data_IF_542975884289
#
_entry.id   IF_542975884289
#
_cell.length_a   1.000
_cell.length_b   1.000
_cell.length_c   1.000
_cell.angle_alpha   90.00
_cell.angle_beta   90.00
_cell.angle_gamma   90.00
#
_symmetry.space_group_name_H-M   'P 1'
#
loop_
_entity.id
_entity.type
_entity.pdbx_description
1 polymer ?
#
# COMPACT_ATOMS: atom_id res chain seq x y z
N UNK A 1 -45.31 -22.13 5.75
CA UNK A 1 -45.69 -20.55 6.52
C UNK A 1 -45.46 -21.05 7.92
N UNK A 2 -44.99 -20.54 9.00
CA UNK A 2 -44.95 -20.54 10.45
C UNK A 2 -45.62 -21.78 10.73
N UNK A 3 -45.54 -22.58 11.69
CA UNK A 3 -46.41 -23.38 12.81
C UNK A 3 -47.66 -22.60 13.33
N UNK A 4 -48.87 -22.97 13.79
CA UNK A 4 -49.28 -22.11 15.39
C UNK A 4 -48.61 -22.16 15.96
N UNK A 5 -47.65 -22.99 16.20
CA UNK A 5 -47.17 -23.18 17.66
C UNK A 5 -45.66 -22.22 17.40
N UNK A 6 -45.13 -21.88 16.49
CA UNK A 6 -44.26 -20.67 16.21
C UNK A 6 -44.64 -19.46 16.33
N UNK A 7 -46.15 -19.19 16.12
CA UNK A 7 -47.10 -18.20 16.01
C UNK A 7 -47.06 -17.51 17.33
N UNK A 8 -47.69 -19.02 18.42
CA UNK A 8 -48.02 -18.93 19.93
C UNK A 8 -46.87 -17.94 20.71
N UNK A 9 -45.56 -19.03 20.38
CA UNK A 9 -44.50 -18.60 21.29
C UNK A 9 -44.19 -17.03 20.58
N UNK A 10 -43.96 -16.45 19.43
CA UNK A 10 -43.19 -15.36 18.94
C UNK A 10 -44.86 -14.19 20.04
N UNK A 11 -45.90 -14.78 19.85
CA UNK A 11 -47.08 -13.81 20.85
C UNK A 11 -46.50 -13.44 22.37
N UNK A 12 -46.66 -14.72 22.77
CA UNK A 12 -45.96 -14.59 23.90
C UNK A 12 -44.83 -14.04 24.55
N UNK A 13 -43.66 -13.43 24.03
CA UNK A 13 -42.67 -12.74 24.14
C UNK A 13 -43.10 -11.31 23.18
N UNK A 14 -44.07 -11.24 22.45
CA UNK A 14 -44.98 -10.13 22.22
C UNK A 14 -45.73 -9.59 22.99
N UNK A 15 -46.63 -9.64 24.07
CA UNK A 15 -47.23 -9.61 25.25
C UNK A 15 -46.39 -9.20 26.40
N UNK A 16 -45.18 -10.13 26.52
CA UNK A 16 -44.83 -10.03 27.45
C UNK A 16 -42.83 -9.98 27.40
N UNK A 17 -42.50 -8.64 26.60
CA UNK A 17 -41.27 -8.59 26.87
C UNK A 17 -39.98 -8.84 27.79
N UNK A 18 -41.03 -8.69 28.94
CA UNK A 18 -40.27 -9.44 30.15
C UNK A 18 -40.00 -10.47 30.25
N UNK A 19 -40.20 -11.40 29.69
CA UNK A 19 -39.76 -12.64 29.51
C UNK A 19 -38.55 -13.04 28.68
N UNK A 20 -37.61 -12.30 27.77
CA UNK A 20 -37.07 -12.38 27.46
C UNK A 20 -35.31 -11.80 28.31
N UNK A 21 -35.83 -11.03 29.20
CA UNK A 21 -34.87 -10.31 30.13
C UNK A 21 -35.21 -11.31 30.96
N UNK A 22 -36.02 -12.36 31.53
CA UNK A 22 -35.87 -13.11 32.55
C UNK A 22 -34.87 -14.21 31.65
N UNK A 23 -35.40 -14.58 30.36
CA UNK A 23 -34.09 -15.69 30.43
C UNK A 23 -33.05 -15.61 29.85
N UNK A 24 -32.90 -14.51 29.57
CA UNK A 24 -31.37 -13.93 29.38
C UNK A 24 -30.34 -13.51 31.10
N UNK A 25 -31.28 -13.39 31.78
CA UNK A 25 -30.54 -13.40 33.07
C UNK A 25 -30.34 -14.71 33.92
N UNK A 26 -31.08 -15.89 33.60
CA UNK A 26 -31.27 -17.31 33.89
C UNK A 26 -30.53 -18.13 33.03
N UNK A 27 -30.20 -18.17 32.04
CA UNK A 27 -29.70 -18.88 31.36
C UNK A 27 -28.08 -18.61 30.14
N UNK A 28 -28.56 -16.73 29.81
CA UNK A 28 -27.11 -15.96 29.42
C UNK A 28 -26.32 -15.14 30.38
N UNK A 29 -26.37 -15.51 31.68
CA UNK A 29 -25.51 -14.80 32.62
C UNK A 29 -25.61 -12.73 32.34
N UNK A 30 -26.64 -12.65 31.24
CA UNK A 30 -26.65 -11.27 30.76
C UNK A 30 -28.12 -10.26 31.74
N UNK A 31 -27.49 -9.52 32.11
CA UNK A 31 -28.70 -8.15 32.94
C UNK A 31 -28.45 -7.37 31.68
N UNK A 32 -29.70 -7.08 31.52
CA UNK A 32 -30.42 -5.93 30.68
C UNK A 32 -30.98 -5.05 31.38
N UNK A 33 -30.68 -3.75 31.40
CA UNK A 33 -31.07 -2.54 31.39
C UNK A 33 -32.73 -2.64 32.15
N UNK A 34 -32.41 -1.75 33.34
CA UNK A 34 -34.04 -2.02 33.40
C UNK A 34 -35.16 -0.59 33.19
N UNK A 35 -36.16 -1.47 32.58
CA UNK A 35 -37.45 -0.73 31.57
C UNK A 35 -37.97 -1.51 30.85
N UNK A 36 -38.81 -0.71 30.08
CA UNK A 36 -40.14 -1.57 29.30
C UNK A 36 -39.31 -1.96 27.97
N UNK A 37 -39.38 -3.27 28.01
CA UNK A 37 -39.32 -3.62 26.35
C UNK A 37 -40.28 -3.18 25.68
N UNK A 38 -39.91 -2.62 24.33
CA UNK A 38 -41.14 -2.22 23.45
C UNK A 38 -41.01 -3.24 22.14
N UNK A 39 -41.70 -3.61 21.72
CA UNK A 39 -41.76 -4.27 20.38
C UNK A 39 -41.39 -3.34 19.52
N UNK A 40 -40.42 -3.81 18.68
CA UNK A 40 -39.98 -2.82 17.09
C UNK A 40 -39.93 -4.02 15.98
N UNK A 41 -39.94 -3.01 14.42
CA UNK A 41 -39.85 -3.69 13.62
C UNK A 41 -38.64 -4.53 13.62
N UNK A 42 -39.23 -6.18 13.44
CA UNK A 42 -38.25 -7.05 12.97
C UNK A 42 -37.55 -7.03 11.30
N UNK A 43 -38.15 -6.12 10.56
CA UNK A 43 -37.52 -6.00 9.07
C UNK A 43 -35.76 -5.03 9.36
N UNK A 44 -35.06 -5.77 9.57
CA UNK A 44 -33.40 -5.64 9.61
C UNK A 44 -33.04 -4.84 7.74
N UNK A 45 -34.22 -4.92 6.82
CA UNK A 45 -33.13 -4.49 5.57
C UNK A 45 -33.05 -3.18 6.15
N UNK A 46 -32.28 -2.53 5.65
CA UNK A 46 -31.77 -1.03 6.08
C UNK A 46 -31.75 -0.49 4.72
N UNK A 47 -32.67 0.82 4.56
CA UNK A 47 -33.39 1.69 3.76
C UNK A 47 -31.97 3.10 3.77
N UNK A 48 -31.67 3.25 2.71
CA UNK A 48 -31.23 2.69 1.41
C UNK A 48 -30.24 1.49 1.98
N UNK A 49 -30.45 0.56 0.63
CA UNK A 49 -29.01 -0.49 1.10
C UNK A 49 -27.63 0.43 0.98
N UNK A 50 -26.74 0.17 2.60
CA UNK A 50 -25.59 0.73 2.66
C UNK A 50 -24.88 -0.16 1.87
N UNK A 51 -24.22 0.00 0.83
CA UNK A 51 -22.98 -1.04 0.52
C UNK A 51 -22.11 -1.08 0.83
N UNK A 52 -21.64 -2.12 1.94
CA UNK A 52 -20.44 -2.69 2.31
C UNK A 52 -19.79 -3.08 1.31
N UNK A 53 -18.90 -1.95 1.59
CA UNK A 53 -17.58 -2.42 0.42
C UNK A 53 -16.45 -2.47 0.73
N UNK A 54 -15.90 -3.41 1.57
CA UNK A 54 -14.61 -3.83 1.79
C UNK A 54 -13.11 -3.77 0.95
N UNK A 55 -12.82 -3.02 0.94
CA UNK A 55 -11.40 -2.66 -0.29
C UNK A 55 -11.02 -3.70 -0.62
N UNK A 56 -10.71 -4.93 -0.30
CA UNK A 56 -10.58 -6.53 -0.96
C UNK A 56 -11.27 -7.26 -0.17
N UNK A 57 -11.49 -8.40 -1.07
CA UNK A 57 -12.17 -10.01 -1.00
C UNK A 57 -11.44 -11.10 -1.96
N UNK A 58 -10.22 -12.29 -0.74
CA UNK A 58 -9.69 -12.74 -1.70
C UNK A 58 -10.37 -14.02 -1.40
N UNK A 59 -10.47 -14.84 -1.79
CA UNK A 59 -10.84 -16.34 -1.63
C UNK A 59 -9.17 -17.57 -1.72
N UNK A 60 -9.60 -18.53 -0.75
CA UNK A 60 -7.94 -19.35 -1.60
C UNK A 60 -8.54 -20.90 -1.04
N UNK A 61 -8.16 -22.01 -1.34
CA UNK A 61 -8.35 -23.33 -1.57
C UNK A 61 -9.41 -23.67 -2.81
N UNK A 62 -9.53 -24.64 -2.60
CA UNK A 62 -10.45 -25.51 -3.81
C UNK A 62 -11.56 -27.00 -3.11
N UNK A 63 -12.59 -26.97 -3.53
CA UNK A 63 -12.84 -28.78 -3.30
C UNK A 63 -13.90 -28.45 -1.78
N UNK A 64 -14.14 -27.71 -1.36
CA UNK A 64 -14.95 -27.50 -0.27
C UNK A 64 -13.88 -27.33 1.08
N UNK A 65 -12.80 -27.02 1.13
CA UNK A 65 -12.04 -26.52 1.82
C UNK A 65 -11.76 -24.98 1.23
N UNK A 66 -12.14 -24.11 1.20
CA UNK A 66 -12.52 -22.54 0.50
C UNK A 66 -12.15 -22.04 2.15
N UNK A 67 -11.44 -20.76 2.11
CA UNK A 67 -11.06 -19.61 3.04
C UNK A 67 -11.29 -18.20 2.29
N UNK A 68 -12.41 -17.54 2.94
CA UNK A 68 -12.10 -15.90 2.33
C UNK A 68 -11.31 -15.20 3.52
N UNK A 69 -10.30 -14.52 2.65
CA UNK A 69 -9.78 -12.79 3.67
C UNK A 69 -9.93 -11.92 2.98
N UNK A 70 -11.07 -11.18 4.29
CA UNK A 70 -11.63 -9.70 3.71
C UNK A 70 -9.80 -8.87 4.06
N UNK A 71 -9.60 -7.99 3.33
CA UNK A 71 -8.47 -6.85 3.77
C UNK A 71 -8.79 -5.63 3.34
N UNK A 72 -8.10 -4.72 4.60
CA UNK A 72 -8.52 -3.29 4.84
C UNK A 72 -7.33 -2.97 5.32
N UNK A 73 -7.25 -1.32 4.54
CA UNK A 73 -6.16 -0.67 4.71
C UNK A 73 -6.86 0.93 5.54
N UNK A 74 -6.54 0.32 6.64
CA UNK A 74 -6.62 1.87 7.65
C UNK A 74 -5.58 2.44 7.66
N UNK A 75 -6.06 4.07 7.29
CA UNK A 75 -5.33 5.07 7.79
C UNK A 75 -5.49 6.10 8.39
N UNK A 76 -7.00 6.28 8.79
CA UNK A 76 -7.80 7.22 9.61
C UNK A 76 -8.64 6.36 10.69
N UNK A 77 -8.89 7.25 11.57
CA UNK A 77 -10.07 6.48 12.75
C UNK A 77 -11.31 6.39 11.65
N UNK A 78 -11.71 5.56 12.39
CA UNK A 78 -13.34 5.92 11.63
C UNK A 78 -14.17 4.65 12.35
N UNK A 79 -15.50 4.84 12.88
CA UNK A 79 -15.78 4.70 14.12
C UNK A 79 -16.95 3.45 13.62
N UNK A 80 -17.15 3.62 12.39
CA UNK A 80 -18.11 3.30 11.55
C UNK A 80 -17.75 1.39 11.26
N UNK A 81 -16.37 1.35 11.65
CA UNK A 81 -15.85 0.07 11.13
C UNK A 81 -16.00 -0.88 12.95
N UNK A 82 -16.53 -0.44 13.68
CA UNK A 82 -16.96 -1.26 14.37
C UNK A 82 -18.03 -2.01 14.42
N UNK A 83 -19.21 -1.49 13.35
CA UNK A 83 -20.28 -2.33 13.02
C UNK A 83 -19.78 -2.75 11.40
N UNK A 84 -19.35 -2.66 10.69
CA UNK A 84 -18.97 -2.63 9.13
C UNK A 84 -17.83 -3.97 9.00
N UNK A 85 -16.97 -4.32 10.22
CA UNK A 85 -16.24 -4.96 9.53
C UNK A 85 -16.63 -6.50 10.84
N UNK A 86 -17.51 -6.51 11.16
CA UNK A 86 -18.64 -7.46 11.88
C UNK A 86 -19.07 -7.91 10.99
N UNK A 87 -20.09 -6.98 10.50
CA UNK A 87 -20.68 -7.48 9.20
C UNK A 87 -20.30 -8.06 7.82
N UNK A 88 -18.59 -7.26 7.72
CA UNK A 88 -17.77 -8.12 6.41
C UNK A 88 -17.81 -9.31 6.23
N UNK A 89 -17.47 -10.13 7.68
CA UNK A 89 -17.03 -11.45 7.97
C UNK A 89 -18.46 -12.31 7.85
N UNK A 90 -19.38 -11.65 8.57
CA UNK A 90 -20.57 -12.57 8.05
C UNK A 90 -21.19 -12.84 6.91
N UNK A 91 -21.29 -11.54 6.28
CA UNK A 91 -21.84 -11.05 5.04
C UNK A 91 -21.23 -11.73 3.70
N UNK A 92 -19.33 -11.96 4.09
CA UNK A 92 -18.66 -13.18 3.23
C UNK A 92 -18.84 -14.30 3.50
N UNK A 93 -19.24 -14.73 4.61
CA UNK A 93 -19.10 -16.40 5.13
C UNK A 93 -20.30 -16.26 4.05
N UNK A 94 -21.61 -16.00 4.47
CA UNK A 94 -22.58 -16.20 3.48
C UNK A 94 -22.32 -16.66 2.08
N UNK A 95 -22.22 -15.32 1.76
CA UNK A 95 -21.97 -14.93 0.04
C UNK A 95 -20.79 -16.32 -0.33
N UNK A 96 -20.10 -16.48 -0.02
CA UNK A 96 -18.71 -17.55 -0.45
C UNK A 96 -19.20 -19.46 0.43
N UNK A 97 -19.83 -19.24 1.38
CA UNK A 97 -20.25 -20.39 1.54
C UNK A 97 -19.10 -21.09 2.58
N UNK A 98 -17.56 -20.62 2.87
CA UNK A 98 -16.67 -20.93 3.91
C UNK A 98 -16.19 -19.40 4.92
N UNK A 99 -15.57 -19.84 5.75
CA UNK A 99 -14.90 -19.50 7.09
C UNK A 99 -14.81 -18.27 6.40
N UNK A 100 -14.37 -16.78 7.11
CA UNK A 100 -13.73 -15.82 6.73
C UNK A 100 -12.94 -14.94 7.68
N UNK A 101 -11.61 -14.36 7.48
CA UNK A 101 -11.42 -13.49 8.12
C UNK A 101 -11.26 -12.42 7.74
N UNK A 102 -10.65 -11.49 8.80
CA UNK A 102 -10.37 -10.00 8.37
C UNK A 102 -8.82 -10.08 8.94
N UNK A 103 -8.13 -9.21 7.99
CA UNK A 103 -6.83 -8.89 7.96
C UNK A 103 -6.68 -7.16 7.32
N UNK A 104 -6.37 -6.19 8.73
CA UNK A 104 -6.19 -4.75 8.44
C UNK A 104 -4.88 -3.84 8.56
N UNK A 105 -4.33 -3.66 7.46
CA UNK A 105 -3.10 -3.31 7.28
C UNK A 105 -3.19 -1.81 7.97
N UNK A 106 -2.49 -1.26 8.71
CA UNK A 106 -2.43 0.21 9.16
C UNK A 106 -1.42 0.71 9.24
N UNK A 107 -1.49 2.26 8.65
CA UNK A 107 -0.31 2.80 8.25
C UNK A 107 0.61 3.88 9.35
N UNK A 108 0.43 3.20 10.58
CA UNK A 108 0.98 3.36 11.85
C UNK A 108 1.26 3.07 12.86
N UNK A 109 1.55 2.69 14.22
CA UNK A 109 1.55 2.34 15.16
C UNK A 109 0.38 2.81 15.89
N UNK A 110 -0.23 3.57 16.03
CA UNK A 110 -1.35 4.16 16.86
C UNK A 110 -2.80 3.73 16.40
N UNK A 111 -2.96 3.89 14.48
CA UNK A 111 -3.62 3.48 14.03
C UNK A 111 -3.10 1.71 14.35
N UNK A 112 -1.97 1.05 14.08
CA UNK A 112 -2.52 -0.54 14.44
C UNK A 112 -3.37 -0.77 15.46
N UNK A 113 -2.89 -0.19 16.83
CA UNK A 113 -3.36 -0.26 18.35
C UNK A 113 -5.05 -0.11 18.38
N UNK A 114 -5.06 1.14 17.56
CA UNK A 114 -6.65 1.09 17.42
C UNK A 114 -7.38 0.06 16.50
N UNK A 115 -6.55 -0.43 15.61
CA UNK A 115 -7.90 -1.18 14.81
C UNK A 115 -7.44 -2.68 15.55
N UNK A 116 -6.59 -2.99 16.44
CA UNK A 116 -6.75 -4.00 17.29
C UNK A 116 -7.37 -4.37 18.40
N UNK A 117 -8.14 -3.49 18.68
CA UNK A 117 -9.49 -3.40 19.54
C UNK A 117 -10.16 -4.75 19.63
N UNK A 118 -10.72 -5.53 20.43
CA UNK A 118 -11.99 -5.74 20.47
C UNK A 118 -13.09 -5.45 20.00
N UNK A 119 -13.74 -5.68 18.93
CA UNK A 119 -15.21 -5.22 19.10
C UNK A 119 -16.28 -5.95 19.24
N UNK A 120 -16.80 -5.58 20.34
CA UNK A 120 -17.62 -6.28 20.93
C UNK A 120 -19.19 -5.80 20.50
N UNK A 121 -20.15 -7.40 20.12
CA UNK A 121 -21.24 -7.26 19.58
C UNK A 121 -22.04 -7.30 20.90
N UNK A 122 -21.81 -6.97 22.41
CA UNK A 122 -23.03 -7.76 23.01
C UNK A 122 -23.41 -8.69 22.99
N UNK A 123 -23.36 -9.43 22.10
CA UNK A 123 -23.76 -11.08 22.36
C UNK A 123 -22.76 -11.90 22.90
N UNK A 124 -22.69 -12.97 23.96
CA UNK A 124 -21.52 -13.64 24.56
C UNK A 124 -21.25 -14.31 23.05
N UNK A 125 -19.87 -14.80 23.16
CA UNK A 125 -18.96 -15.24 22.53
C UNK A 125 -18.69 -14.77 21.19
N UNK A 126 -19.58 -13.81 20.88
CA UNK A 126 -19.70 -13.01 19.61
C UNK A 126 -18.92 -11.72 19.76
N UNK A 127 -17.67 -11.55 19.20
CA UNK A 127 -16.80 -10.45 19.15
C UNK A 127 -15.59 -10.93 18.15
N UNK A 128 -15.32 -9.25 17.98
CA UNK A 128 -14.14 -10.01 16.76
C UNK A 128 -12.66 -9.12 17.15
N UNK A 129 -11.99 -9.51 16.67
CA UNK A 129 -10.57 -9.26 17.05
C UNK A 129 -9.95 -9.15 15.58
N UNK A 130 -10.01 -7.87 15.16
CA UNK A 130 -8.95 -7.90 13.70
C UNK A 130 -8.02 -8.69 13.85
N UNK A 131 -6.67 -9.49 12.45
CA UNK A 131 -5.93 -9.34 12.50
C UNK A 131 -5.26 -8.13 11.85
N UNK A 132 -4.21 -7.48 12.41
CA UNK A 132 -4.14 -6.56 12.24
C UNK A 132 -2.02 -6.21 11.69
N UNK A 133 -1.84 -5.67 11.17
CA UNK A 133 -0.14 -5.67 10.66
C UNK A 133 -0.23 -4.42 10.64
N UNK A 134 0.96 -4.31 11.46
CA UNK A 134 1.34 -2.48 11.44
C UNK A 134 3.00 -2.38 11.53
N UNK A 135 3.48 -1.35 11.74
CA UNK A 135 5.33 -1.28 11.62
C UNK A 135 5.58 -2.38 13.16
N UNK A 136 4.96 -2.76 14.41
CA UNK A 136 5.07 -3.64 15.45
C UNK A 136 4.80 -5.03 14.97
N UNK A 137 4.60 -5.28 13.74
CA UNK A 137 4.13 -7.00 13.83
C UNK A 137 4.52 -7.70 12.51
N UNK A 138 5.43 -6.04 11.24
CA UNK A 138 6.11 -6.47 10.61
C UNK A 138 7.07 -5.41 10.37
N UNK A 139 8.45 -6.17 11.15
CA UNK A 139 9.98 -5.38 11.53
C UNK A 139 10.42 -5.15 9.75
N UNK A 140 11.20 -4.00 10.07
CA UNK A 140 11.83 -3.16 9.03
C UNK A 140 12.53 -4.47 8.07
N UNK A 141 12.11 -4.34 6.80
CA UNK A 141 13.14 -5.71 5.87
C UNK A 141 13.96 -4.72 5.57
N UNK A 142 15.44 -5.16 5.58
CA UNK A 142 16.57 -4.36 5.45
C UNK A 142 17.51 -5.30 4.69
N UNK A 143 17.37 -6.25 4.80
CA UNK A 143 18.10 -7.40 4.37
C UNK A 143 17.46 -8.14 2.87
N UNK A 144 18.42 -8.12 1.95
CA UNK A 144 18.19 -7.74 0.76
C UNK A 144 17.49 -9.50 -0.05
N UNK A 145 18.25 -10.73 0.64
CA UNK A 145 18.37 -11.95 0.18
C UNK A 145 16.83 -12.48 1.01
N UNK A 146 16.45 -11.96 2.04
CA UNK A 146 15.04 -12.12 2.40
C UNK A 146 14.12 -11.26 1.60
N UNK A 147 14.20 -9.86 1.65
CA UNK A 147 13.65 -9.40 0.66
C UNK A 147 13.02 -9.99 -0.83
N UNK A 148 14.20 -10.13 -2.14
CA UNK A 148 14.08 -10.94 -2.80
C UNK A 148 12.97 -12.49 -2.83
N UNK A 149 13.15 -13.63 -1.26
CA UNK A 149 11.83 -14.20 -1.58
C UNK A 149 10.09 -13.67 -1.54
N UNK A 150 10.31 -12.70 -0.49
CA UNK A 150 8.79 -11.93 -1.20
C UNK A 150 9.03 -10.07 -1.09
N UNK A 151 9.17 -10.08 -2.49
CA UNK A 151 9.60 -8.39 -2.97
C UNK A 151 8.06 -7.65 -2.21
N UNK A 152 7.04 -8.27 -2.51
CA UNK A 152 5.51 -7.56 -1.79
C UNK A 152 5.40 -7.51 -0.69
N UNK A 153 6.23 -8.46 0.32
CA UNK A 153 6.38 -8.33 1.75
C UNK A 153 7.46 -6.57 2.06
N UNK A 154 8.52 -6.95 1.04
CA UNK A 154 9.65 -6.12 1.31
C UNK A 154 9.25 -4.32 1.03
N UNK A 155 8.20 -4.29 0.13
CA UNK A 155 7.61 -3.23 -0.66
C UNK A 155 6.62 -2.44 0.48
N UNK A 156 5.66 -3.49 1.29
CA UNK A 156 4.60 -3.11 2.30
C UNK A 156 6.04 -2.56 3.68
N UNK A 157 7.12 -3.15 3.90
CA UNK A 157 7.56 -3.46 4.94
C UNK A 157 8.03 -1.45 4.54
N UNK A 158 8.53 -1.35 3.58
CA UNK A 158 9.10 0.24 3.21
C UNK A 158 8.17 1.60 3.50
N UNK A 159 6.78 0.56 3.01
CA UNK A 159 5.77 1.86 3.61
C UNK A 159 5.42 1.82 5.08
N UNK A 160 5.40 1.19 5.67
CA UNK A 160 5.45 0.91 7.30
C UNK A 160 6.40 1.58 7.77
N UNK A 161 7.52 1.45 7.25
CA UNK A 161 8.78 2.01 8.29
C UNK A 161 9.42 3.24 7.15
N UNK A 162 8.64 3.91 6.68
CA UNK A 162 8.76 5.24 5.28
C UNK A 162 8.92 6.48 6.45
N UNK A 163 8.49 6.45 7.47
CA UNK A 163 9.02 7.81 8.50
C UNK A 163 9.87 7.21 9.99
N UNK A 164 10.88 6.50 9.69
CA UNK A 164 11.80 5.71 10.91
C UNK A 164 12.84 5.40 10.03
N UNK A 165 14.40 5.70 10.90
CA UNK A 165 15.67 5.50 10.32
C UNK A 165 15.88 4.56 9.89
N UNK A 166 15.18 3.27 9.30
CA UNK A 166 14.86 2.14 8.51
C UNK A 166 14.65 2.77 7.37
N UNK A 167 14.13 3.86 6.81
CA UNK A 167 13.47 4.35 5.51
C UNK A 167 13.79 3.52 4.70
N UNK A 168 15.45 4.00 4.33
CA UNK A 168 16.40 3.76 3.07
C UNK A 168 16.78 2.75 2.81
N UNK A 169 17.08 1.69 4.15
CA UNK A 169 17.53 0.49 4.12
C UNK A 169 16.43 -0.82 3.30
N UNK A 170 15.06 -0.01 4.05
CA UNK A 170 13.97 -0.98 3.05
C UNK A 170 13.68 -0.51 2.41
N UNK A 171 13.37 0.62 1.71
CA UNK A 171 13.46 0.75 0.13
C UNK A 171 14.54 -0.06 -0.90
N UNK A 172 15.86 0.21 -0.42
CA UNK A 172 16.85 -0.21 -0.94
C UNK A 172 16.56 -1.98 -0.75
N UNK A 173 16.11 -3.00 0.08
CA UNK A 173 16.22 -3.93 -0.13
C UNK A 173 15.20 -4.36 -0.98
N UNK A 174 13.92 -3.59 -0.90
CA UNK A 174 12.40 -3.47 -1.98
C UNK A 174 12.76 -3.48 -3.40
N UNK A 175 13.73 -2.43 -3.41
CA UNK A 175 13.83 -2.28 -4.87
C UNK A 175 14.95 -3.07 -5.19
N UNK A 176 15.40 -3.40 -4.58
CA UNK A 176 16.32 -5.04 -5.25
C UNK A 176 15.75 -6.23 -5.43
N UNK A 177 14.89 -6.28 -4.42
CA UNK A 177 13.70 -7.51 -4.43
C UNK A 177 12.98 -7.02 -6.04
N UNK A 178 12.71 -6.30 -6.20
CA UNK A 178 11.57 -5.61 -7.40
C UNK A 178 12.62 -5.69 -8.94
N UNK A 179 13.72 -5.27 -9.13
CA UNK A 179 14.40 -5.71 -9.64
C UNK A 179 14.02 -6.73 -10.69
N UNK A 180 14.23 -7.73 -9.63
CA UNK A 180 14.19 -9.61 -10.63
C UNK A 180 12.70 -9.76 -11.17
N UNK A 181 11.88 -8.84 -10.76
CA UNK A 181 10.54 -9.50 -11.06
C UNK A 181 10.44 -9.08 -12.81
N UNK A 182 9.20 -9.24 -13.32
CA UNK A 182 8.93 -8.66 -14.94
C UNK A 182 8.66 -7.30 -14.95
N UNK A 183 8.49 -6.96 -15.96
CA UNK A 183 8.66 -5.34 -15.91
C UNK A 183 7.20 -4.56 -15.41
N UNK A 184 5.92 -5.64 -15.85
CA UNK A 184 4.44 -5.41 -15.28
C UNK A 184 4.65 -5.19 -13.99
N UNK A 185 5.47 -5.71 -13.07
CA UNK A 185 5.16 -5.84 -11.54
C UNK A 185 6.45 -5.01 -11.27
N UNK A 186 7.52 -5.34 -11.73
CA UNK A 186 8.81 -3.79 -11.52
C UNK A 186 8.48 -2.39 -11.35
N UNK A 187 8.18 -2.26 -13.05
CA UNK A 187 8.07 -0.44 -12.74
C UNK A 187 6.83 0.17 -11.81
N UNK A 188 5.66 -0.55 -11.68
CA UNK A 188 4.54 0.11 -10.42
C UNK A 188 5.05 0.12 -9.24
N UNK A 189 5.98 -1.21 -8.80
CA UNK A 189 6.47 -1.42 -7.42
C UNK A 189 7.64 -0.01 -7.35
N UNK A 190 8.44 -0.21 -8.00
CA UNK A 190 9.55 0.88 -7.67
C UNK A 190 8.94 2.43 -7.76
N UNK A 191 7.83 2.43 -8.64
CA UNK A 191 7.05 3.76 -8.26
C UNK A 191 6.13 4.28 -7.25
N UNK A 192 6.00 2.60 -6.30
CA UNK A 192 5.36 3.03 -5.11
C UNK A 192 6.60 3.46 -3.91
N UNK A 193 7.53 2.49 -4.19
CA UNK A 193 8.80 2.55 -3.12
C UNK A 193 9.50 4.07 -3.26
N UNK A 194 9.30 4.46 -4.47
CA UNK A 194 9.78 6.68 -4.35
C UNK A 194 8.76 6.96 -3.77
N UNK A 195 7.29 7.18 -4.03
CA UNK A 195 6.76 8.01 -3.96
C UNK A 195 6.64 7.69 -2.26
N UNK A 196 6.36 6.60 -1.50
CA UNK A 196 6.66 6.40 0.07
C UNK A 196 7.30 7.35 0.47
N UNK A 197 8.74 7.48 -0.05
CA UNK A 197 9.59 7.95 0.48
C UNK A 197 9.48 9.62 0.80
N UNK A 198 9.61 9.75 1.77
CA UNK A 198 10.07 11.52 2.33
C UNK A 198 10.76 12.42 1.45
N UNK A 199 10.68 13.71 0.86
CA UNK A 199 11.68 14.01 0.10
C UNK A 199 13.12 14.24 0.56
N UNK A 200 13.32 14.60 2.03
CA UNK A 200 14.54 14.24 2.42
C UNK A 200 15.23 13.01 2.68
N UNK A 201 14.65 12.10 2.64
CA UNK A 201 15.93 10.74 2.75
C UNK A 201 15.64 10.03 0.96
N UNK A 202 14.86 10.74 0.22
CA UNK A 202 15.07 10.37 -1.22
C UNK A 202 16.52 10.39 -2.04
N UNK A 203 17.25 11.39 -1.53
CA UNK A 203 18.76 11.50 -1.82
C UNK A 203 19.70 10.38 -1.49
N UNK A 204 19.66 9.98 -0.17
CA UNK A 204 19.96 9.07 0.50
C UNK A 204 20.08 7.50 0.05
N UNK A 205 18.40 7.21 -0.61
CA UNK A 205 17.97 6.12 -1.37
C UNK A 205 19.02 5.99 -2.59
N UNK A 206 18.84 7.51 -3.54
CA UNK A 206 19.40 7.17 -4.62
C UNK A 206 20.75 7.39 -4.83
N UNK A 207 21.28 7.48 -3.96
CA UNK A 207 22.95 7.27 -3.97
C UNK A 207 23.24 5.81 -3.03
N UNK A 208 22.37 5.11 -2.34
CA UNK A 208 22.77 4.14 -2.03
C UNK A 208 22.25 2.90 -3.42
N UNK A 209 21.47 3.29 -3.81
CA UNK A 209 20.96 2.39 -4.87
C UNK A 209 22.14 2.34 -6.43
N UNK A 210 22.35 3.47 -6.28
CA UNK A 210 23.70 3.47 -7.64
C UNK A 210 24.90 3.31 -7.33
N UNK A 211 25.31 3.07 -6.15
CA UNK A 211 26.30 2.58 -5.30
C UNK A 211 26.45 0.62 -5.71
N UNK A 212 25.72 -0.14 -6.40
CA UNK A 212 25.50 -0.84 -6.79
C UNK A 212 26.03 -0.95 -7.82
N UNK A 213 26.87 -2.57 -8.53
CA UNK A 213 27.02 -2.89 -9.72
C UNK A 213 26.34 -2.74 -10.81
N UNK A 214 26.67 -1.79 -11.70
CA UNK A 214 25.86 -1.84 -12.87
C UNK A 214 24.91 -2.63 -13.80
N UNK A 215 25.11 -4.20 -13.28
CA UNK A 215 24.12 -5.19 -13.75
C UNK A 215 23.05 -4.86 -13.11
N UNK A 216 22.67 -4.01 -11.68
CA UNK A 216 21.11 -3.43 -11.19
C UNK A 216 20.61 -2.36 -12.28
N UNK A 217 19.86 -2.92 -12.75
CA UNK A 217 18.87 -1.84 -14.19
C UNK A 217 17.64 -2.01 -12.88
N UNK A 218 17.55 -0.70 -12.44
CA UNK A 218 16.19 -0.26 -11.79
C UNK A 218 15.45 0.24 -12.80
N UNK A 219 14.07 -0.60 -13.35
CA UNK A 219 13.51 -0.45 -14.28
C UNK A 219 12.36 0.75 -13.94
N UNK A 220 12.27 1.12 -12.84
CA UNK A 220 11.08 2.45 -12.69
C UNK A 220 11.67 3.72 -13.32
N UNK A 221 10.45 4.15 -13.30
CA UNK A 221 10.11 5.56 -14.57
C UNK A 221 11.27 6.46 -13.76
N UNK A 222 11.50 6.43 -12.94
CA UNK A 222 12.66 7.06 -11.91
C UNK A 222 14.01 7.26 -12.35
N UNK A 223 14.06 5.47 -12.65
CA UNK A 223 16.05 5.01 -12.85
C UNK A 223 15.76 5.21 -14.40
N UNK A 224 14.53 5.67 -15.24
CA UNK A 224 15.14 5.99 -16.48
C UNK A 224 15.28 7.10 -16.63
N UNK A 225 14.34 8.23 -15.95
CA UNK A 225 14.71 9.17 -15.63
C UNK A 225 15.88 9.93 -15.44
N UNK A 226 16.25 9.30 -14.17
CA UNK A 226 17.86 9.55 -14.02
C UNK A 226 19.00 8.99 -14.42
N UNK A 227 18.69 7.77 -15.43
CA UNK A 227 19.86 7.64 -16.81
C UNK A 227 19.98 8.32 -17.83
N UNK A 228 18.44 8.74 -17.48
CA UNK A 228 18.26 9.84 -19.14
C UNK A 228 19.18 10.97 -18.59
N UNK A 229 19.41 11.59 -17.57
CA UNK A 229 19.89 12.39 -17.06
C UNK A 229 21.23 12.03 -16.59
N UNK A 230 21.80 11.12 -16.48
CA UNK A 230 23.26 10.65 -16.04
C UNK A 230 23.84 10.68 -17.74
N UNK A 231 23.36 9.82 -18.24
CA UNK A 231 23.29 9.98 -19.85
C UNK A 231 23.90 11.34 -20.50
N UNK A 232 22.84 12.26 -20.53
CA UNK A 232 22.75 13.79 -21.23
C UNK A 232 24.13 14.31 -20.27
N UNK A 233 24.22 14.07 -18.74
CA UNK A 233 25.29 14.98 -18.07
C UNK A 233 26.49 14.49 -18.98
N UNK A 234 26.50 12.91 -18.97
CA UNK A 234 27.52 12.80 -19.26
C UNK A 234 28.17 12.94 -20.29
N UNK A 235 27.21 13.21 -21.82
CA UNK A 235 27.24 13.77 -23.34
C UNK A 235 27.90 15.25 -22.84
N UNK A 236 27.42 15.94 -22.23
CA UNK A 236 27.34 17.06 -21.66
C UNK A 236 29.33 17.42 -21.49
N UNK A 237 29.36 16.44 -20.72
CA UNK A 237 30.95 16.77 -19.98
C UNK A 237 31.60 16.45 -21.30
N UNK A 238 31.26 15.12 -21.86
CA UNK A 238 32.13 14.79 -23.19
C UNK A 238 32.41 15.85 -23.85
N UNK A 239 31.22 16.66 -24.41
CA UNK A 239 31.30 17.70 -25.69
C UNK A 239 32.70 18.62 -25.02
N UNK A 240 32.43 19.45 -23.42
CA UNK A 240 33.24 19.90 -23.28
C UNK A 240 34.34 19.76 -22.85
N UNK A 241 35.30 18.11 -22.73
CA UNK A 241 36.64 17.65 -22.78
C UNK A 241 36.81 17.48 -23.90
N UNK A 242 36.43 17.23 -25.51
CA UNK A 242 36.85 17.37 -26.45
C UNK A 242 37.25 18.65 -26.82
N UNK A 243 36.27 19.89 -27.03
CA UNK A 243 36.29 21.37 -27.13
C UNK A 243 37.60 21.85 -26.53
N UNK A 244 37.80 21.42 -25.16
CA UNK A 244 39.12 21.80 -24.77
C UNK A 244 40.18 21.15 -25.05
N UNK A 245 40.23 19.81 -25.08
CA UNK A 245 41.59 19.11 -25.63
C UNK A 245 41.67 19.62 -27.23
N UNK A 246 40.84 19.93 -27.59
CA UNK A 246 41.10 20.82 -28.89
C UNK A 246 41.20 21.92 -29.09
N UNK A 247 41.49 22.69 -27.98
CA UNK A 247 42.28 24.11 -27.55
C UNK A 247 40.99 24.78 -28.73
N UNK A 248 39.41 24.75 -28.40
CA UNK A 248 38.92 25.57 -29.14
C UNK A 248 38.36 26.53 -28.02
N UNK A 249 38.29 27.56 -27.43
CA UNK A 249 38.06 28.65 -26.79
C UNK A 249 36.27 28.46 -26.17
N UNK A 250 36.31 27.64 -24.76
CA UNK A 250 34.67 27.59 -24.60
C UNK A 250 35.10 28.59 -23.22
N UNK A 251 33.62 29.78 -23.90
CA UNK A 251 33.60 30.67 -22.60
C UNK A 251 32.25 30.29 -21.86
N UNK A 252 31.95 31.15 -20.60
CA UNK A 252 30.83 31.09 -19.99
C UNK A 252 29.28 30.54 -20.36
N UNK A 253 28.95 31.08 -21.76
CA UNK A 253 27.76 30.91 -22.40
C UNK A 253 27.90 29.57 -22.91
N UNK A 254 28.72 29.49 -23.83
CA UNK A 254 28.81 27.89 -24.41
C UNK A 254 28.94 26.51 -23.16
N UNK A 255 29.28 27.05 -22.38
CA UNK A 255 29.21 25.96 -21.01
C UNK A 255 27.85 26.10 -20.49
N UNK A 256 27.57 26.70 -20.24
CA UNK A 256 26.20 26.94 -20.01
C UNK A 256 24.86 26.52 -21.38
N UNK A 257 25.11 26.95 -22.27
CA UNK A 257 24.20 26.01 -23.62
C UNK A 257 24.78 24.83 -23.80
N UNK A 258 25.57 24.10 -23.29
CA UNK A 258 25.82 22.56 -23.37
C UNK A 258 25.15 21.92 -22.14
N UNK A 259 25.23 23.08 -20.88
CA UNK A 259 25.01 21.74 -19.89
C UNK A 259 24.07 22.50 -19.66
N UNK A 260 22.80 23.36 -20.13
CA UNK A 260 21.52 23.25 -19.97
C UNK A 260 20.51 22.29 -21.06
N UNK A 261 21.89 22.00 -22.62
CA UNK A 261 20.54 21.05 -23.25
C UNK A 261 20.44 19.70 -22.78
N UNK A 262 19.20 19.27 -22.81
CA UNK A 262 18.37 18.11 -22.08
C UNK A 262 17.62 17.42 -23.50
N UNK A 263 18.21 17.88 -24.60
CA UNK A 263 17.99 16.52 -25.81
C UNK A 263 19.69 15.80 -25.83
N UNK A 264 19.91 15.17 -25.47
CA UNK A 264 20.59 13.86 -26.13
C UNK A 264 21.02 13.54 -27.33
N UNK A 265 20.20 13.91 -27.99
CA UNK A 265 20.33 14.05 -29.73
C UNK A 265 21.17 14.86 -30.31
N UNK A 266 20.91 15.81 -29.54
CA UNK A 266 21.37 17.32 -29.66
C UNK A 266 22.82 17.35 -29.41
N UNK A 267 22.95 16.86 -28.11
CA UNK A 267 24.26 16.73 -27.92
C UNK A 267 25.10 15.48 -28.43
N UNK A 268 24.77 14.58 -29.02
CA UNK A 268 25.11 14.10 -29.67
C UNK A 268 25.86 14.35 -31.23
N UNK A 269 24.95 14.89 -32.03
CA UNK A 269 25.41 15.87 -32.81
C UNK A 269 26.50 16.71 -32.47
N UNK A 270 26.10 18.00 -31.66
CA UNK A 270 27.36 18.46 -31.01
C UNK A 270 28.80 18.21 -30.83
N UNK A 271 28.63 16.93 -30.72
CA UNK A 271 29.86 16.17 -29.97
C UNK A 271 30.26 15.78 -31.56
N UNK A 272 29.63 15.15 -32.22
CA UNK A 272 30.46 14.82 -33.96
C UNK A 272 30.96 16.12 -34.52
N UNK A 273 29.83 17.06 -34.49
CA UNK A 273 30.81 17.98 -35.01
C UNK A 273 31.72 18.93 -34.28
N UNK A 274 31.86 18.72 -32.90
CA UNK A 274 32.95 19.26 -31.90
C UNK A 274 34.56 18.48 -32.90
N UNK A 275 34.31 17.22 -33.17
CA UNK A 275 35.45 16.69 -33.67
C UNK A 275 36.31 17.37 -35.08
N UNK A 276 35.68 18.28 -35.83
CA UNK A 276 36.11 18.52 -37.20
C UNK A 276 35.87 20.51 -36.85
N UNK A 277 34.80 21.05 -36.18
CA UNK A 277 35.03 22.19 -35.82
C UNK A 277 36.12 22.91 -35.66
N UNK A 278 35.93 24.49 -36.37
CA UNK A 278 37.41 25.28 -36.18
C UNK A 278 36.81 26.23 -35.18
N UNK A 279 35.63 26.81 -34.68
CA UNK A 279 35.57 27.11 -33.51
C UNK A 279 34.16 26.62 -33.05
N UNK A 280 33.92 26.89 -31.57
CA UNK A 280 32.88 26.49 -30.61
C UNK A 280 31.28 27.01 -31.63
N UNK A 281 31.18 27.92 -31.85
CA UNK A 281 29.78 28.73 -32.55
C UNK A 281 29.93 27.33 -33.67
N UNK A 282 30.61 27.23 -34.80
CA UNK A 282 30.29 26.59 -35.54
C UNK A 282 29.19 25.51 -35.53
N UNK A 283 29.47 24.64 -33.84
CA UNK A 283 28.71 23.59 -33.32
C UNK A 283 27.19 23.96 -33.39
N UNK A 284 27.21 25.78 -33.04
CA UNK A 284 25.55 25.66 -32.40
C UNK A 284 25.34 26.18 -33.54
N UNK A 285 25.45 26.74 -34.46
CA UNK A 285 24.60 26.91 -36.23
C UNK A 285 23.99 25.81 -36.47
N UNK A 286 22.60 26.47 -36.64
CA UNK A 286 21.56 25.45 -36.95
C UNK A 286 21.43 25.25 -38.44
#
# INVERSE_FOLDING_TARGET
MPSEDHQALVELFRCSPALARVLLALFGGISIAAGKGRVVDSNLSLPPPREWRPDLVLTYGEGGHEQAVIVEVQLSRDSDKAESWPEYITATRRRHHCPACLLVVAGDTAMARWCARKLETGHPGFDLRPIVVGPQQLPPLTDIELARRCPELAILSTYLHRRTQYAVDAAVAAAHATAELDERHAIPYNDLIVRWLAPEVRPAFEEKIMSFPDNYVCQSDFAKKHQAKGRTEGRADSLLTVLRTRGLPVDAQHEERIRSCRDSGQLDRWLQEAVTASSPDEIFAE
#
